data_IF_087128994271
#
_entry.id   IF_087128994271
#
_cell.length_a   1.000
_cell.length_b   1.000
_cell.length_c   1.000
_cell.angle_alpha   90.00
_cell.angle_beta   90.00
_cell.angle_gamma   90.00
#
_symmetry.space_group_name_H-M   'P 1'
#
loop_
_entity.id
_entity.type
_entity.pdbx_description
1 polymer ?
#
# COMPACT_ATOMS: atom_id res chain seq x y z
N UNK A 1 -2.60 19.02 15.64
CA UNK A 1 -0.95 18.66 16.02
C UNK A 1 -0.99 18.96 17.44
N UNK A 2 -1.04 20.22 18.05
CA UNK A 2 -0.94 20.49 19.27
C UNK A 2 -1.33 19.35 20.68
N UNK A 3 -2.66 18.46 20.33
CA UNK A 3 -2.82 17.25 21.11
C UNK A 3 -1.97 16.33 20.48
N UNK A 4 -1.15 16.28 20.20
CA UNK A 4 0.17 15.09 19.73
C UNK A 4 1.53 15.28 20.28
N UNK A 5 1.88 16.55 20.39
CA UNK A 5 3.23 17.00 20.88
C UNK A 5 2.83 16.53 22.56
N UNK A 6 2.08 16.12 22.94
CA UNK A 6 1.82 15.57 24.56
C UNK A 6 2.30 14.10 24.40
N UNK A 7 3.61 12.96 24.53
CA UNK A 7 3.68 11.88 24.37
C UNK A 7 2.48 10.79 25.33
N UNK A 8 1.81 11.23 26.74
CA UNK A 8 -0.01 10.80 26.99
C UNK A 8 -0.58 10.45 26.36
N UNK A 9 -0.54 11.56 25.50
CA UNK A 9 -1.37 12.05 24.36
C UNK A 9 -2.06 11.05 23.42
N UNK A 10 -0.93 10.35 23.03
CA UNK A 10 -0.08 9.44 22.22
C UNK A 10 -0.49 8.20 22.51
N UNK A 11 -0.17 7.90 23.47
CA UNK A 11 0.16 6.41 23.98
C UNK A 11 -1.46 6.23 24.16
N UNK A 12 -2.38 7.25 24.98
CA UNK A 12 -3.71 7.05 25.43
C UNK A 12 -5.06 6.93 23.99
N UNK A 13 -4.27 7.75 22.94
CA UNK A 13 -4.94 7.72 21.50
C UNK A 13 -4.66 7.04 21.19
N UNK A 14 -3.61 5.82 21.10
CA UNK A 14 -3.38 4.77 20.39
C UNK A 14 -3.64 3.65 21.50
N UNK A 15 -3.87 3.52 22.48
CA UNK A 15 -4.60 2.71 23.45
C UNK A 15 -5.82 2.22 23.15
N UNK A 16 -7.02 3.24 23.25
CA UNK A 16 -8.10 3.19 23.02
C UNK A 16 -8.74 2.66 21.71
N UNK A 17 -7.63 3.26 20.25
CA UNK A 17 -8.01 2.75 19.06
C UNK A 17 -7.50 1.19 18.86
N UNK A 18 -6.40 0.50 19.81
CA UNK A 18 -6.17 -0.42 20.03
C UNK A 18 -7.15 -1.62 20.65
N UNK A 19 -7.28 -0.95 21.49
CA UNK A 19 -7.92 -1.93 22.67
C UNK A 19 -9.28 -1.03 23.32
N UNK A 20 -10.45 -1.19 22.15
CA UNK A 20 -12.21 -0.61 22.94
C UNK A 20 -12.54 -0.98 23.65
N UNK A 21 -11.85 -2.12 24.05
CA UNK A 21 -13.00 -2.76 25.49
C UNK A 21 -11.69 -2.99 25.98
N UNK A 22 -10.62 -2.40 26.29
CA UNK A 22 -9.64 -2.41 27.37
C UNK A 22 -8.36 -3.13 26.89
N UNK A 23 -7.54 -2.82 27.57
CA UNK A 23 -5.88 -2.76 27.40
C UNK A 23 -5.59 -4.78 27.50
N UNK A 24 -5.41 -5.25 26.18
CA UNK A 24 -4.71 -6.25 25.86
C UNK A 24 -3.47 -6.87 25.84
N UNK A 25 -3.10 -8.02 26.85
CA UNK A 25 -1.59 -8.48 26.76
C UNK A 25 -0.96 -9.08 24.85
N UNK A 26 -0.22 -8.36 24.21
CA UNK A 26 -0.15 -8.97 22.88
C UNK A 26 0.80 -10.56 23.04
N UNK A 27 1.19 -10.99 23.72
CA UNK A 27 1.21 -11.99 23.52
C UNK A 27 0.33 -13.41 24.19
N UNK A 28 -0.49 -12.95 25.37
CA UNK A 28 -1.33 -14.08 25.75
C UNK A 28 -2.87 -13.60 25.60
N UNK A 29 -3.35 -12.46 24.83
CA UNK A 29 -4.75 -11.84 24.94
C UNK A 29 -5.87 -11.68 26.06
N UNK A 30 -4.83 -11.72 27.33
CA UNK A 30 -5.21 -11.32 28.50
C UNK A 30 -5.90 -10.23 29.15
N UNK A 31 -6.97 -9.52 29.31
CA UNK A 31 -7.29 -8.09 30.27
C UNK A 31 -6.04 -8.13 31.47
N UNK A 32 -6.05 -9.06 32.04
CA UNK A 32 -5.54 -8.62 33.65
C UNK A 32 -3.89 -8.10 33.23
N UNK A 33 -3.88 -6.93 32.97
CA UNK A 33 -2.57 -5.72 32.72
C UNK A 33 -2.79 -4.63 33.82
N UNK A 34 -1.06 -4.65 34.41
CA UNK A 34 -1.51 -3.44 35.01
C UNK A 34 -0.19 -2.47 34.55
N UNK A 35 -0.56 -1.32 34.22
CA UNK A 35 0.24 0.07 33.97
C UNK A 35 0.93 0.70 34.53
N UNK A 36 1.98 0.68 34.08
CA UNK A 36 3.60 0.79 34.81
C UNK A 36 3.57 2.41 34.63
N UNK A 37 3.74 3.32 35.39
CA UNK A 37 3.53 4.73 34.77
C UNK A 37 4.69 5.13 34.45
N UNK A 38 5.70 4.84 35.45
CA UNK A 38 7.02 4.83 35.29
C UNK A 38 7.92 4.84 34.39
N UNK A 39 7.50 3.52 33.72
CA UNK A 39 7.99 2.90 32.31
C UNK A 39 6.84 3.23 31.05
N UNK A 40 6.04 3.87 31.62
CA UNK A 40 4.84 4.08 30.17
C UNK A 40 4.81 2.55 29.52
N UNK A 41 5.05 1.68 30.51
CA UNK A 41 4.57 -0.22 29.81
C UNK A 41 3.41 -0.52 30.48
N UNK A 42 2.61 -1.28 29.86
CA UNK A 42 1.39 -2.55 30.88
C UNK A 42 2.47 -3.66 31.12
N UNK A 43 2.39 -4.59 32.64
CA UNK A 43 2.34 -5.21 32.60
C UNK A 43 1.44 -6.41 32.79
N UNK A 44 1.91 -7.47 32.21
CA UNK A 44 0.77 -8.81 31.93
C UNK A 44 0.93 -9.76 33.39
N UNK A 45 -0.03 -10.12 33.76
CA UNK A 45 -0.05 -11.02 35.08
C UNK A 45 -0.10 -12.54 34.99
N UNK A 46 -0.27 -12.84 33.60
CA UNK A 46 0.00 -14.14 32.90
C UNK A 46 1.84 -14.46 33.01
N UNK A 47 1.98 -15.38 33.31
CA UNK A 47 3.72 -15.93 32.97
C UNK A 47 3.96 -16.26 32.17
N UNK A 48 4.57 -15.62 31.09
CA UNK A 48 5.35 -15.96 29.63
C UNK A 48 6.32 -15.07 29.72
N UNK A 49 7.29 -15.14 28.96
CA UNK A 49 8.74 -14.68 28.87
C UNK A 49 8.57 -12.97 28.56
N UNK A 50 7.53 -12.72 27.64
CA UNK A 50 7.31 -11.18 27.74
C UNK A 50 5.97 -10.38 28.46
N UNK A 51 6.29 -10.46 29.29
CA UNK A 51 5.20 -9.32 30.14
C UNK A 51 5.18 -8.03 30.55
N UNK A 52 5.99 -7.54 29.83
CA UNK A 52 5.74 -6.03 29.86
C UNK A 52 5.78 -5.54 28.38
N UNK A 53 5.04 -5.24 28.01
CA UNK A 53 5.34 -4.36 26.63
C UNK A 53 4.28 -2.88 26.89
N UNK A 54 4.74 -1.79 25.72
CA UNK A 54 4.37 -1.13 25.33
C UNK A 54 2.94 -1.07 23.75
N UNK A 55 2.54 0.33 23.85
CA UNK A 55 1.27 0.18 23.00
C UNK A 55 2.23 0.40 21.68
N UNK A 56 3.37 0.07 21.68
CA UNK A 56 4.15 -0.07 20.37
C UNK A 56 4.32 -1.30 19.85
N UNK A 57 4.04 -2.32 21.03
CA UNK A 57 4.48 -4.10 20.54
C UNK A 57 3.38 -4.38 19.64
N UNK A 58 3.84 -5.44 19.07
CA UNK A 58 2.71 -5.82 17.67
C UNK A 58 2.52 -5.05 16.89
N UNK A 59 2.58 -3.88 16.28
CA UNK A 59 2.30 -2.93 15.61
C UNK A 59 3.39 -2.63 14.20
N UNK A 60 3.17 -2.09 13.55
CA UNK A 60 4.09 -1.66 12.43
C UNK A 60 5.00 -0.28 13.63
N UNK A 61 5.03 0.24 14.63
CA UNK A 61 5.58 0.75 15.57
C UNK A 61 6.80 -0.12 16.39
N UNK A 62 6.73 -1.34 16.51
CA UNK A 62 7.61 -2.11 17.26
C UNK A 62 9.09 -1.96 17.10
N UNK A 63 9.68 -2.29 17.77
CA UNK A 63 11.15 -1.70 18.41
C UNK A 63 12.04 -0.62 17.14
N UNK A 64 11.13 0.13 17.61
CA UNK A 64 11.36 2.11 17.46
C UNK A 64 11.62 2.53 18.28
N UNK A 65 12.74 3.36 17.88
CA UNK A 65 13.35 4.37 19.46
C UNK A 65 12.67 5.57 19.34
N UNK A 66 12.39 6.58 18.13
CA UNK A 66 11.40 7.02 17.99
C UNK A 66 9.80 7.15 18.96
N UNK A 67 9.60 8.27 19.26
CA UNK A 67 8.22 8.82 20.24
C UNK A 67 7.62 8.82 18.88
N UNK A 68 6.24 8.77 19.40
CA UNK A 68 5.12 8.21 19.25
C UNK A 68 4.00 9.38 18.50
N UNK A 69 4.63 10.59 18.72
CA UNK A 69 4.41 11.72 18.41
C UNK A 69 4.98 12.52 16.98
N UNK A 70 6.01 11.33 16.75
CA UNK A 70 6.73 11.26 15.12
C UNK A 70 6.11 10.66 14.57
N UNK A 71 5.83 9.54 14.75
CA UNK A 71 5.14 8.39 14.12
C UNK A 71 3.90 8.80 13.92
N UNK A 72 2.71 9.25 14.91
CA UNK A 72 1.43 9.58 14.01
C UNK A 72 1.68 10.97 13.27
N UNK A 73 2.44 12.02 13.64
CA UNK A 73 2.98 12.90 12.82
C UNK A 73 3.34 12.65 11.51
N UNK A 74 3.87 11.36 11.09
CA UNK A 74 4.59 10.76 9.86
C UNK A 74 3.12 10.02 9.45
N UNK A 75 2.20 9.38 10.25
CA UNK A 75 1.19 8.77 9.57
C UNK A 75 0.12 9.68 9.09
N UNK A 76 0.18 11.51 9.44
CA UNK A 76 -0.57 12.25 9.40
C UNK A 76 -0.41 12.75 7.87
N UNK A 77 1.01 12.97 7.39
CA UNK A 77 1.55 13.87 6.42
C UNK A 77 1.44 12.55 5.28
N UNK A 78 1.82 11.26 5.20
CA UNK A 78 1.74 10.32 4.51
C UNK A 78 0.38 10.53 3.93
N UNK A 79 -0.73 10.25 4.93
CA UNK A 79 -2.03 9.72 4.35
C UNK A 79 -3.48 10.98 4.03
N UNK A 80 -2.42 12.64 4.05
CA UNK A 80 -3.30 13.60 3.64
C UNK A 80 -2.26 13.97 2.69
N UNK A 81 -1.07 13.84 2.07
CA UNK A 81 -0.41 14.50 1.23
C UNK A 81 -0.81 13.60 -0.17
N UNK A 82 -1.63 14.92 -1.04
CA UNK A 82 -2.51 14.14 -2.43
C UNK A 82 -1.13 13.22 -3.19
N UNK A 83 0.03 13.93 -3.20
CA UNK A 83 0.97 13.28 -4.41
C UNK A 83 1.64 12.37 -3.46
N UNK A 84 1.62 12.38 -2.22
CA UNK A 84 2.54 11.32 -1.58
C UNK A 84 3.78 12.49 -0.78
N UNK A 85 4.59 12.23 -0.09
CA UNK A 85 5.55 12.86 0.68
C UNK A 85 6.50 12.05 0.59
N UNK A 86 7.93 12.67 -0.14
CA UNK A 86 9.40 12.16 0.09
C UNK A 86 9.87 11.93 1.60
N UNK A 87 10.47 10.98 1.78
CA UNK A 87 11.65 10.35 3.10
C UNK A 87 12.24 11.69 3.42
N UNK A 88 12.66 12.42 2.11
CA UNK A 88 13.48 13.70 2.94
C UNK A 88 12.57 14.85 3.37
N UNK A 89 11.55 14.47 2.95
CA UNK A 89 10.65 16.02 3.74
C UNK A 89 9.97 15.60 5.12
N UNK A 90 9.93 14.06 4.88
CA UNK A 90 9.28 13.70 6.82
C UNK A 90 10.60 13.77 7.02
N UNK A 91 11.67 13.36 7.07
CA UNK A 91 13.43 13.59 7.40
C UNK A 91 13.28 15.35 8.41
N UNK A 92 12.83 16.33 7.85
CA UNK A 92 12.61 17.44 7.78
C UNK A 92 12.04 17.81 8.25
N UNK A 93 10.74 17.60 8.40
CA UNK A 93 9.59 18.09 9.24
C UNK A 93 9.70 17.25 10.50
N UNK A 94 10.48 15.83 10.59
CA UNK A 94 10.85 14.97 11.97
C UNK A 94 11.64 15.48 12.82
N UNK A 95 12.91 16.06 11.93
CA UNK A 95 14.37 16.05 12.52
C UNK A 95 14.71 14.73 13.03
N UNK A 96 14.70 13.79 11.86
CA UNK A 96 15.28 12.48 12.41
C UNK A 96 16.23 12.20 10.40
N UNK A 97 16.84 11.01 10.98
CA UNK A 97 17.91 10.90 9.33
C UNK A 97 16.71 10.55 8.33
N UNK A 98 17.28 10.93 6.72
CA UNK A 98 16.16 10.37 5.35
C UNK A 98 16.33 9.16 5.64
N UNK A 99 17.21 8.32 5.94
CA UNK A 99 17.05 6.53 6.07
C UNK A 99 16.22 6.36 7.09
N UNK A 100 15.81 7.01 8.38
CA UNK A 100 15.08 6.42 9.18
C UNK A 100 13.51 6.78 8.16
N UNK A 101 13.58 8.42 8.04
CA UNK A 101 12.10 8.50 7.25
C UNK A 101 11.55 7.83 6.52
N UNK A 102 13.01 6.96 5.13
CA UNK A 102 12.70 6.05 3.96
C UNK A 102 12.13 5.11 5.33
N UNK A 103 12.70 4.56 6.34
CA UNK A 103 12.35 3.24 7.08
C UNK A 103 10.74 3.48 7.57
N UNK A 104 10.09 4.23 8.18
CA UNK A 104 9.05 4.95 8.69
C UNK A 104 8.28 4.91 7.11
N UNK A 105 8.44 5.11 6.41
CA UNK A 105 7.30 5.62 5.26
C UNK A 105 6.81 4.10 4.96
N UNK A 106 8.10 3.33 4.49
CA UNK A 106 7.42 1.61 4.49
C UNK A 106 6.92 0.79 5.45
N UNK A 107 6.89 1.30 6.56
CA UNK A 107 5.99 0.45 7.64
C UNK A 107 4.64 1.27 7.40
N UNK A 108 4.49 2.48 7.52
CA UNK A 108 3.25 3.03 6.97
C UNK A 108 2.54 2.96 5.61
N UNK A 109 3.22 2.22 5.09
CA UNK A 109 2.87 1.43 3.58
C UNK A 109 2.28 0.46 3.89
N UNK A 110 2.97 -0.18 4.54
CA UNK A 110 2.53 -1.65 5.18
C UNK A 110 1.21 -1.44 5.53
N UNK A 111 0.87 -0.72 6.54
CA UNK A 111 -0.37 -0.21 7.34
C UNK A 111 -1.22 0.09 6.39
N UNK A 112 -0.90 0.57 5.30
CA UNK A 112 -2.01 1.49 3.78
C UNK A 112 -3.00 0.01 3.26
N UNK A 113 -2.13 -0.98 3.88
CA UNK A 113 -2.66 -2.37 2.63
C UNK A 113 -3.84 -2.39 3.37
N UNK A 114 -5.15 -2.62 2.68
CA UNK A 114 -6.13 -3.17 2.23
C UNK A 114 -6.39 -4.33 2.31
N UNK A 115 -7.08 -5.09 3.57
CA UNK A 115 -7.98 -6.37 3.30
C UNK A 115 -8.92 -6.56 2.83
N UNK A 116 -9.00 -5.93 1.87
CA UNK A 116 -10.30 -5.85 0.68
C UNK A 116 -10.38 -6.83 -0.45
N UNK A 117 -8.92 -7.83 -0.20
CA UNK A 117 -8.97 -9.07 -1.20
C UNK A 117 -9.59 -10.40 -0.92
N UNK A 118 -10.21 -9.86 0.66
CA UNK A 118 -11.22 -11.01 1.04
C UNK A 118 -12.28 -11.41 -0.21
N UNK A 119 -12.85 -10.41 -0.51
CA UNK A 119 -14.42 -10.25 -1.36
C UNK A 119 -13.73 -9.64 -3.22
N UNK A 120 -14.44 -10.95 -3.84
CA UNK A 120 -14.07 -10.27 -4.86
C UNK A 120 -15.02 -9.09 -5.54
N UNK A 121 -14.77 -8.41 -6.30
CA UNK A 121 -15.07 -7.36 -7.06
C UNK A 121 -16.05 -7.61 -8.07
N UNK A 122 -17.67 -6.93 -8.14
CA UNK A 122 -18.69 -7.58 -9.11
C UNK A 122 -19.42 -6.51 -9.36
N UNK A 123 -20.25 -6.54 -10.25
CA UNK A 123 -20.67 -5.54 -11.13
C UNK A 123 -19.77 -5.49 -12.45
N UNK A 124 -19.74 -3.93 -12.18
CA UNK A 124 -18.79 -3.30 -13.68
C UNK A 124 -17.41 -3.47 -13.27
N UNK A 125 -16.44 -3.84 -13.55
CA UNK A 125 -14.89 -3.94 -13.46
C UNK A 125 -13.95 -3.35 -14.45
N UNK A 126 -13.48 -2.66 -14.90
CA UNK A 126 -12.81 -1.62 -15.50
C UNK A 126 -10.98 -2.52 -15.23
N UNK A 127 -10.17 -3.09 -16.32
CA UNK A 127 -9.12 -3.59 -16.24
C UNK A 127 -8.10 -3.45 -17.10
N UNK A 128 -6.79 -2.75 -16.66
CA UNK A 128 -6.00 -1.98 -17.55
C UNK A 128 -4.65 -2.42 -16.91
N UNK A 129 -3.72 -2.59 -17.74
CA UNK A 129 -1.85 -2.54 -16.97
C UNK A 129 -0.97 -1.69 -17.37
N UNK A 130 -0.30 -0.80 -16.88
CA UNK A 130 0.35 0.02 -16.81
C UNK A 130 2.13 -0.79 -16.75
N UNK A 131 2.96 0.24 -17.23
CA UNK A 131 4.52 -0.28 -16.76
C UNK A 131 5.31 0.75 -16.63
N UNK A 132 5.45 0.36 -15.11
CA UNK A 132 6.59 1.74 -13.99
C UNK A 132 7.85 1.39 -13.96
N UNK A 133 8.82 2.40 -14.52
CA UNK A 133 9.93 2.47 -14.32
C UNK A 133 10.87 3.37 -14.92
N UNK A 134 11.90 3.55 -14.92
CA UNK A 134 12.60 4.66 -15.43
C UNK A 134 12.78 4.47 -16.96
N UNK A 135 12.92 5.85 -17.70
CA UNK A 135 13.33 5.82 -18.88
C UNK A 135 14.38 5.59 -19.70
N UNK A 136 14.42 4.70 -20.47
CA UNK A 136 15.40 4.01 -21.34
C UNK A 136 16.55 4.76 -21.40
N UNK A 137 16.07 6.08 -21.99
CA UNK A 137 17.12 6.83 -22.37
C UNK A 137 17.83 8.09 -21.65
N UNK A 138 17.72 7.32 -20.00
CA UNK A 138 18.08 8.08 -18.76
C UNK A 138 19.16 7.31 -18.16
N UNK A 139 19.25 5.40 -18.80
CA UNK A 139 20.15 5.04 -18.62
C UNK A 139 21.64 5.02 -19.12
N UNK A 140 22.51 4.62 -18.20
CA UNK A 140 24.24 4.73 -18.94
C UNK A 140 23.93 3.19 -19.87
N UNK A 141 24.45 3.76 -20.78
CA UNK A 141 24.80 3.31 -22.28
C UNK A 141 25.11 1.68 -21.63
N UNK A 142 25.89 0.97 -20.89
CA UNK A 142 26.02 -0.47 -20.60
C UNK A 142 24.70 -0.95 -19.54
N UNK A 143 23.71 0.04 -19.01
CA UNK A 143 22.89 -0.87 -18.10
C UNK A 143 21.84 -1.09 -19.08
N UNK A 144 21.29 0.11 -19.95
CA UNK A 144 20.67 0.09 -21.34
C UNK A 144 20.51 -1.08 -22.30
N UNK A 145 21.64 -1.17 -22.49
CA UNK A 145 22.38 -2.31 -23.06
C UNK A 145 21.75 -4.10 -22.89
N UNK A 146 22.37 -4.22 -21.45
CA UNK A 146 21.90 -5.51 -20.72
C UNK A 146 20.37 -5.78 -20.31
N UNK A 147 19.55 -4.58 -20.21
CA UNK A 147 18.66 -4.50 -19.50
C UNK A 147 17.31 -4.32 -20.53
N UNK A 148 17.88 -3.11 -21.94
CA UNK A 148 16.51 -3.07 -22.86
C UNK A 148 16.98 -4.19 -23.96
N UNK A 149 15.85 -4.98 -24.30
CA UNK A 149 15.64 -6.08 -25.33
C UNK A 149 14.14 -5.89 -26.23
N UNK A 150 13.86 -4.91 -26.80
CA UNK A 150 12.82 -4.28 -27.27
C UNK A 150 12.11 -3.34 -26.90
N UNK A 151 11.08 -2.68 -27.60
CA UNK A 151 10.30 -1.44 -27.20
C UNK A 151 9.45 -1.66 -26.53
N UNK A 152 8.50 -0.85 -25.71
CA UNK A 152 7.60 -0.03 -24.53
C UNK A 152 7.72 -0.96 -23.48
N UNK A 153 7.36 -1.74 -22.60
CA UNK A 153 7.55 -1.83 -21.25
C UNK A 153 8.73 -2.84 -21.25
N UNK A 154 9.77 -2.33 -22.31
CA UNK A 154 10.60 -3.75 -21.62
C UNK A 154 12.02 -2.97 -20.99
N UNK A 155 12.39 -3.38 -19.78
CA UNK A 155 12.93 -2.60 -18.67
C UNK A 155 12.25 -2.42 -17.61
N UNK A 156 11.09 -2.55 -17.46
CA UNK A 156 9.79 -1.85 -16.82
C UNK A 156 8.90 -2.83 -15.77
N UNK A 157 8.37 -2.26 -14.82
CA UNK A 157 7.86 -3.54 -14.21
C UNK A 157 6.50 -3.25 -14.92
N UNK A 158 5.63 -4.46 -14.81
CA UNK A 158 4.04 -4.65 -15.27
C UNK A 158 3.02 -4.48 -14.21
N UNK A 159 2.51 -3.85 -13.95
CA UNK A 159 1.28 -3.51 -12.85
C UNK A 159 -0.05 -3.63 -13.52
N UNK A 160 -0.80 -4.51 -13.09
CA UNK A 160 -2.37 -4.81 -13.29
C UNK A 160 -3.22 -4.48 -12.21
N UNK A 161 -3.94 -3.31 -13.19
CA UNK A 161 -5.07 -2.39 -12.06
C UNK A 161 -6.24 -3.46 -12.25
N UNK A 162 -7.41 -3.37 -11.39
CA UNK A 162 -8.95 -3.34 -11.66
C UNK A 162 -9.48 -2.85 -10.96
N UNK A 163 -10.44 -1.59 -11.52
CA UNK A 163 -11.30 -1.12 -10.62
C UNK A 163 -12.99 -1.36 -10.74
N UNK A 164 -13.45 -1.40 -9.91
CA UNK A 164 -15.03 -1.70 -9.55
C UNK A 164 -15.47 -0.31 -9.81
N UNK A 165 -16.42 -0.22 -11.09
CA UNK A 165 -17.11 1.70 -11.01
C UNK A 165 -17.92 1.76 -9.56
N UNK A 166 -17.57 2.90 -9.22
CA UNK A 166 -17.84 3.58 -7.95
C UNK A 166 -17.23 2.88 -6.72
N UNK A 167 -16.75 2.10 -6.62
CA UNK A 167 -16.00 1.07 -6.13
C UNK A 167 -14.19 1.30 -5.27
N UNK A 168 -13.68 0.72 -5.65
CA UNK A 168 -12.28 0.08 -4.93
C UNK A 168 -11.20 -0.08 -6.36
N UNK A 169 -10.40 0.56 -6.55
CA UNK A 169 -9.22 0.36 -7.03
C UNK A 169 -8.30 -0.95 -6.32
N UNK A 170 -8.06 -2.31 -6.85
CA UNK A 170 -7.35 -2.99 -6.72
C UNK A 170 -6.04 -3.23 -7.93
N UNK A 171 -4.52 -2.84 -6.82
CA UNK A 171 -3.19 -3.16 -8.14
C UNK A 171 -2.48 -4.52 -7.66
N UNK A 172 -2.08 -5.01 -8.96
CA UNK A 172 -0.88 -6.18 -8.35
C UNK A 172 -0.04 -5.67 -9.42
N UNK A 173 1.31 -6.30 -9.23
CA UNK A 173 2.87 -6.13 -10.22
C UNK A 173 2.65 -8.04 -10.60
N UNK A 174 2.74 -7.84 -11.87
CA UNK A 174 2.10 -9.02 -12.54
C UNK A 174 3.53 -9.27 -13.44
N UNK A 175 4.32 -10.59 -13.78
CA UNK A 175 5.50 -11.29 -14.01
C UNK A 175 5.46 -10.59 -15.60
N UNK A 176 4.39 -10.35 -16.29
CA UNK A 176 4.18 -10.31 -17.96
C UNK A 176 2.72 -9.98 -17.76
N UNK A 177 2.06 -9.40 -19.03
CA UNK A 177 1.10 -9.00 -19.53
C UNK A 177 0.75 -10.05 -20.50
N UNK A 178 1.02 -11.24 -20.48
CA UNK A 178 0.64 -12.26 -21.20
C UNK A 178 -0.75 -12.98 -20.35
N UNK A 179 -1.69 -13.47 -21.52
CA UNK A 179 -3.24 -14.09 -21.30
C UNK A 179 -3.18 -14.95 -19.86
N UNK A 180 -2.35 -15.87 -19.49
CA UNK A 180 -2.42 -16.52 -18.78
C UNK A 180 -2.23 -15.64 -16.86
N UNK A 181 -1.42 -14.97 -16.88
CA UNK A 181 -1.05 -14.05 -15.81
C UNK A 181 -2.34 -13.01 -15.63
N UNK A 182 -2.59 -12.21 -16.44
CA UNK A 182 -3.66 -11.61 -16.50
C UNK A 182 -5.29 -12.03 -16.18
N UNK A 183 -5.83 -12.99 -16.84
CA UNK A 183 -6.86 -13.87 -16.34
C UNK A 183 -6.63 -14.38 -14.68
N UNK A 184 -5.54 -14.76 -14.38
CA UNK A 184 -5.41 -14.97 -13.39
C UNK A 184 -5.37 -14.37 -12.48
N UNK A 185 -5.29 -13.36 -12.50
CA UNK A 185 -5.00 -12.46 -11.41
C UNK A 185 -7.11 -11.48 -11.77
N UNK A 186 -7.57 -11.54 -13.21
CA UNK A 186 -9.10 -11.38 -12.88
C UNK A 186 -9.75 -12.30 -12.33
N UNK A 187 -9.82 -13.67 -12.56
CA UNK A 187 -9.93 -14.94 -11.47
C UNK A 187 -10.14 -14.75 -10.09
N UNK A 188 -9.00 -14.49 -9.42
CA UNK A 188 -8.62 -14.08 -8.04
C UNK A 188 -9.76 -12.80 -7.32
N UNK A 189 -9.50 -11.58 -8.15
CA UNK A 189 -10.28 -10.62 -8.01
C UNK A 189 -11.77 -10.16 -8.37
N UNK A 190 -12.31 -10.62 -9.20
CA UNK A 190 -13.51 -10.71 -10.16
C UNK A 190 -14.62 -11.25 -9.78
N UNK A 191 -15.79 -11.48 -9.72
CA UNK A 191 -16.66 -12.56 -9.40
C UNK A 191 -17.31 -13.22 -10.43
N UNK A 192 -17.33 -14.15 -10.95
CA UNK A 192 -17.77 -14.54 -12.10
C UNK A 192 -18.78 -14.19 -12.39
N UNK A 193 -19.51 -13.65 -13.81
CA UNK A 193 -20.33 -13.02 -14.43
C UNK A 193 -20.77 -11.96 -14.77
N UNK A 194 -19.52 -10.82 -13.56
CA UNK A 194 -19.47 -9.54 -13.47
C UNK A 194 -19.09 -8.91 -15.15
N UNK A 195 -19.39 -7.53 -15.61
CA UNK A 195 -19.17 -6.66 -16.54
C UNK A 195 -17.44 -6.53 -16.46
N UNK A 196 -16.89 -7.15 -17.07
CA UNK A 196 -15.45 -6.63 -17.13
C UNK A 196 -15.38 -5.90 -19.04
N UNK A 197 -14.18 -4.55 -18.69
CA UNK A 197 -14.19 -3.30 -19.43
C UNK A 197 -12.20 -3.62 -19.56
N UNK A 198 -11.87 -3.66 -20.80
CA UNK A 198 -10.54 -3.66 -21.00
C UNK A 198 -10.63 -2.62 -22.56
N UNK A 199 -9.30 -2.33 -22.46
CA UNK A 199 -8.62 -1.73 -24.15
C UNK A 199 -9.02 -3.09 -24.82
N UNK A 200 -8.15 -2.90 -26.36
CA UNK A 200 -8.45 -3.83 -27.27
C UNK A 200 -7.12 -5.19 -26.83
N UNK A 201 -6.60 -4.68 -26.21
CA UNK A 201 -5.17 -5.56 -26.03
C UNK A 201 -5.61 -7.42 -26.23
N UNK A 202 -4.90 -8.05 -26.83
CA UNK A 202 -5.09 -9.75 -27.53
C UNK A 202 -5.21 -10.32 -26.16
N UNK A 203 -4.42 -10.15 -25.06
CA UNK A 203 -4.64 -10.67 -23.73
C UNK A 203 -5.28 -11.01 -22.57
N UNK A 204 -6.46 -9.77 -23.31
CA UNK A 204 -7.83 -10.19 -22.84
C UNK A 204 -9.27 -10.94 -23.98
N UNK A 205 -8.47 -11.15 -24.74
CA UNK A 205 -9.48 -12.85 -25.58
C UNK A 205 -9.81 -13.65 -24.96
N UNK A 206 -10.71 -14.39 -24.90
CA UNK A 206 -11.52 -14.89 -23.97
C UNK A 206 -11.99 -14.87 -22.66
N UNK A 207 -11.52 -13.42 -22.11
CA UNK A 207 -12.09 -13.23 -20.70
C UNK A 207 -13.88 -13.47 -20.87
N UNK A 208 -14.78 -13.35 -22.31
CA UNK A 208 -15.74 -13.64 -22.07
C UNK A 208 -16.24 -15.14 -21.73
N UNK A 209 -15.09 -16.11 -21.90
CA UNK A 209 -15.23 -17.52 -21.23
C UNK A 209 -16.30 -17.70 -20.11
N UNK A 210 -16.08 -16.54 -18.97
CA UNK A 210 -16.34 -16.22 -17.28
C UNK A 210 -17.32 -15.23 -17.61
N UNK A 211 -16.71 -14.15 -18.06
CA UNK A 211 -17.60 -12.80 -17.54
C UNK A 211 -18.46 -11.92 -19.27
N UNK A 212 -19.12 -10.90 -18.96
CA UNK A 212 -19.62 -10.27 -19.94
C UNK A 212 -18.26 -9.22 -20.26
N UNK A 213 -17.49 -9.55 -21.35
CA UNK A 213 -16.34 -8.74 -21.90
C UNK A 213 -16.88 -7.66 -22.42
N UNK A 214 -16.36 -6.24 -22.36
CA UNK A 214 -16.52 -5.21 -23.32
C UNK A 214 -15.74 -4.40 -23.29
N UNK A 215 -15.10 -4.70 -24.83
CA UNK A 215 -13.71 -4.42 -25.33
C UNK A 215 -13.92 -3.05 -25.82
N UNK A 216 -12.92 -1.47 -25.35
CA UNK A 216 -12.92 -0.45 -26.54
C UNK A 216 -11.85 -0.59 -26.91
N UNK A 217 -12.00 0.21 -28.46
CA UNK A 217 -10.75 0.41 -28.85
C UNK A 217 -9.96 1.74 -29.21
N UNK A 218 -9.61 2.12 -28.63
CA UNK A 218 -8.50 3.81 -28.16
C UNK A 218 -8.52 4.37 -29.61
N UNK A 219 -8.57 3.40 -30.86
CA UNK A 219 -7.28 4.19 -31.80
C UNK A 219 -8.96 4.22 -32.39
N UNK A 220 -10.22 3.98 -32.36
CA UNK A 220 -11.54 4.30 -33.09
C UNK A 220 -12.33 5.44 -32.11
N UNK A 221 -12.31 4.84 -30.89
CA UNK A 221 -12.87 5.74 -29.84
C UNK A 221 -12.83 5.95 -28.52
N UNK A 222 -12.78 7.18 -27.78
CA UNK A 222 -12.03 7.22 -26.26
C UNK A 222 -13.52 6.60 -25.50
N UNK A 223 -14.80 6.97 -25.62
CA UNK A 223 -15.56 6.60 -24.75
C UNK A 223 -16.39 5.68 -25.98
N UNK A 224 -17.59 4.81 -26.11
CA UNK A 224 -18.46 4.08 -26.48
C UNK A 224 -19.91 4.11 -25.56
N UNK A 225 -20.76 5.19 -25.07
CA UNK A 225 -21.67 4.91 -24.47
C UNK A 225 -21.05 4.70 -22.88
N UNK A 226 -21.52 3.63 -22.20
CA UNK A 226 -21.03 3.15 -20.76
C UNK A 226 -19.59 2.09 -20.91
N UNK A 227 -18.82 1.96 -22.33
CA UNK A 227 -18.02 1.56 -22.41
C UNK A 227 -16.84 2.31 -22.82
N UNK A 228 -15.89 2.60 -21.46
CA UNK A 228 -14.80 3.02 -20.86
C UNK A 228 -13.87 2.63 -20.34
N UNK A 229 -12.69 2.96 -19.63
CA UNK A 229 -11.70 2.49 -18.57
C UNK A 229 -11.02 3.78 -18.17
N UNK A 230 -11.96 4.71 -18.00
CA UNK A 230 -11.36 6.40 -17.79
C UNK A 230 -11.44 5.96 -16.17
N UNK A 231 -11.49 5.50 -15.84
CA UNK A 231 -11.65 5.22 -14.25
C UNK A 231 -10.07 4.98 -14.03
N UNK A 232 -9.50 3.54 -14.47
CA UNK A 232 -8.21 2.92 -13.89
C UNK A 232 -7.30 3.75 -14.54
N UNK A 233 -7.54 4.23 -16.00
CA UNK A 233 -6.55 5.24 -16.35
C UNK A 233 -6.50 6.77 -15.46
N UNK A 234 -7.55 7.22 -14.78
CA UNK A 234 -7.28 8.22 -14.13
C UNK A 234 -6.41 7.91 -13.26
N UNK A 235 -6.60 6.43 -12.46
CA UNK A 235 -5.74 6.20 -11.17
C UNK A 235 -4.26 6.02 -11.85
N UNK A 236 -4.01 5.82 -13.16
CA UNK A 236 -3.02 5.37 -13.24
C UNK A 236 -1.87 7.11 -13.61
N UNK A 237 -2.81 8.16 -13.59
CA UNK A 237 -2.44 9.13 -14.59
C UNK A 237 -1.47 9.59 -12.68
N UNK A 238 -2.52 9.92 -11.47
CA UNK A 238 -2.48 9.64 -10.09
C UNK A 238 -0.98 8.75 -9.79
N UNK A 239 -0.94 7.77 -9.88
CA UNK A 239 0.35 6.71 -9.68
C UNK A 239 1.02 7.41 -10.05
N UNK A 240 1.77 7.36 -11.58
CA UNK A 240 2.73 8.58 -12.58
C UNK A 240 3.45 9.50 -11.70
N UNK A 241 2.18 10.39 -12.13
CA UNK A 241 2.66 11.66 -10.88
C UNK A 241 2.83 11.70 -9.52
N UNK A 242 2.61 10.31 -8.36
CA UNK A 242 3.14 10.33 -7.58
C UNK A 242 4.65 9.88 -7.87
N UNK A 243 4.76 9.01 -8.30
CA UNK A 243 6.05 8.56 -8.71
C UNK A 243 7.20 9.43 -9.48
N UNK A 244 6.72 9.69 -10.59
CA UNK A 244 7.62 10.58 -11.04
C UNK A 244 7.89 12.24 -10.44
N UNK A 245 6.68 13.17 -9.93
CA UNK A 245 6.85 14.26 -9.08
C UNK A 245 7.53 14.05 -7.89
N UNK A 246 7.04 12.81 -6.83
CA UNK A 246 7.45 13.25 -5.48
C UNK A 246 8.74 12.03 -5.33
N UNK A 247 8.36 10.97 -5.55
CA UNK A 247 9.55 9.82 -5.35
C UNK A 247 10.69 9.94 -5.65
N UNK A 248 10.62 10.22 -7.45
CA UNK A 248 11.23 10.37 -8.23
C UNK A 248 11.57 8.86 -9.21
N UNK A 249 12.20 8.18 -8.21
CA UNK A 249 12.59 6.89 -8.59
C UNK A 249 12.54 5.59 -7.28
N UNK A 250 11.80 4.91 -7.62
CA UNK A 250 11.10 3.51 -7.20
C UNK A 250 12.01 2.06 -7.66
N UNK A 251 12.63 1.54 -6.35
CA UNK A 251 13.37 0.20 -6.75
C UNK A 251 12.28 -0.76 -7.31
N UNK A 252 12.29 -1.59 -8.20
CA UNK A 252 11.16 -2.55 -8.84
C UNK A 252 10.34 -3.46 -7.37
N UNK A 253 11.49 -3.92 -6.77
CA UNK A 253 11.60 -4.76 -5.12
C UNK A 253 10.35 -4.09 -4.52
N UNK A 254 10.58 -2.43 -4.39
CA UNK A 254 9.41 -1.40 -3.38
C UNK A 254 8.33 -1.07 -3.86
N UNK A 255 8.21 -1.34 -5.23
CA UNK A 255 6.87 -1.25 -5.99
C UNK A 255 5.70 -1.46 -5.33
N UNK A 256 5.19 -2.53 -4.84
CA UNK A 256 4.02 -2.98 -4.16
C UNK A 256 3.64 -1.66 -3.32
N UNK A 257 4.55 -1.44 -2.82
CA UNK A 257 4.35 -0.53 -1.18
C UNK A 257 3.85 0.66 -1.44
N UNK A 258 4.34 1.55 -3.08
CA UNK A 258 3.81 2.64 -3.37
C UNK A 258 2.28 2.53 -4.13
N UNK A 259 1.95 0.99 -4.89
CA UNK A 259 0.68 0.71 -5.19
C UNK A 259 0.06 0.84 -3.91
N UNK A 260 0.32 0.15 -2.75
CA UNK A 260 -0.66 -0.04 -1.70
C UNK A 260 -1.07 1.38 -1.28
N UNK A 261 0.05 2.13 -1.37
CA UNK A 261 -0.22 4.00 -0.69
C UNK A 261 -0.52 4.40 -1.69
N UNK A 262 -1.02 4.46 -3.18
CA UNK A 262 -1.70 5.06 -3.93
C UNK A 262 -2.88 4.53 -3.96
N UNK A 263 -2.89 3.32 -4.04
CA UNK A 263 -4.78 2.34 -3.80
C UNK A 263 -5.17 3.08 -2.60
N UNK A 264 -4.83 3.04 -1.61
CA UNK A 264 -5.27 3.55 -0.25
C UNK A 264 -6.08 4.92 -0.26
N UNK A 265 -5.36 5.63 -1.01
CA UNK A 265 -5.54 7.28 -1.39
C UNK A 265 -6.40 7.41 -2.18
N UNK A 266 -6.38 6.49 -3.89
CA UNK A 266 -7.82 6.97 -4.61
C UNK A 266 -9.08 5.75 -3.87
N UNK A 267 -8.53 5.26 -3.13
CA UNK A 267 -10.22 4.35 -2.41
C UNK A 267 -10.88 5.07 -1.36
N UNK A 268 -10.02 6.12 -0.62
CA UNK A 268 -10.24 6.77 0.40
C UNK A 268 -10.30 8.40 -0.17
N UNK A 269 -10.40 8.47 -1.42
CA UNK A 269 -9.97 10.19 -1.63
C UNK A 269 -12.24 10.67 -1.33
N UNK A 270 -13.12 9.88 -0.57
CA UNK A 270 -14.07 10.60 -0.50
C UNK A 270 -14.20 10.97 0.53
N UNK A 271 -12.82 10.01 1.64
CA UNK A 271 -12.84 10.60 3.41
C UNK A 271 -12.17 11.72 3.27
N UNK A 272 -12.69 12.28 4.52
CA UNK A 272 -11.47 13.50 4.89
C UNK A 272 -10.31 12.93 5.63
N UNK A 273 -9.91 14.31 6.08
CA UNK A 273 -8.05 13.78 6.49
C UNK A 273 -8.30 12.95 7.54
N UNK A 274 -8.98 13.38 8.56
CA UNK A 274 -9.03 12.62 9.99
C UNK A 274 -9.90 11.33 9.70
N UNK A 275 -10.70 10.99 8.86
CA UNK A 275 -11.11 9.26 8.66
C UNK A 275 -9.90 8.58 7.87
N UNK A 276 -8.93 9.06 6.71
CA UNK A 276 -8.00 8.82 6.73
C UNK A 276 -6.68 8.49 7.34
N UNK A 277 -6.23 9.11 8.50
CA UNK A 277 -5.85 9.00 9.47
C UNK A 277 -6.47 8.21 10.21
N UNK A 278 -7.63 7.72 10.75
CA UNK A 278 -7.92 6.97 11.16
C UNK A 278 -8.06 5.44 11.21
N UNK A 279 -8.86 5.34 9.52
CA UNK A 279 -8.50 4.11 8.88
C UNK A 279 -6.88 3.42 9.06
N UNK A 280 -6.04 4.33 8.88
CA UNK A 280 -4.68 3.77 8.98
C UNK A 280 -3.99 3.30 10.09
N UNK A 281 -4.05 4.42 11.25
CA UNK A 281 -4.06 4.06 12.66
C UNK A 281 -4.87 2.70 13.22
N UNK A 282 -6.49 2.20 13.09
CA UNK A 282 -6.81 0.80 13.10
C UNK A 282 -6.30 -0.38 12.47
N UNK A 283 -4.76 -0.05 11.54
CA UNK A 283 -4.86 -1.08 10.47
C UNK A 283 -2.43 -1.19 11.10
N UNK A 284 -2.63 -0.86 11.95
CA UNK A 284 -0.99 -0.72 13.03
C UNK A 284 -1.09 -2.22 13.03
N UNK A 285 -2.03 -2.31 14.18
CA UNK A 285 -1.75 -4.24 14.98
C UNK A 285 -1.91 -4.95 14.15
N UNK A 286 -1.29 -6.05 14.09
CA UNK A 286 -0.69 -7.31 13.67
C UNK A 286 0.27 -6.93 11.99
N UNK A 287 0.93 -5.64 11.82
CA UNK A 287 2.17 -5.75 11.23
C UNK A 287 3.16 -5.73 11.95
N UNK A 288 4.27 -5.91 11.16
CA UNK A 288 5.58 -5.78 11.40
C UNK A 288 6.71 -5.85 10.09
N UNK A 289 7.36 -4.68 9.85
CA UNK A 289 8.60 -4.52 9.14
C UNK A 289 9.87 -5.10 9.27
N UNK A 290 10.40 -5.40 9.16
CA UNK A 290 12.03 -5.36 9.69
C UNK A 290 12.47 -4.32 8.72
N UNK A 291 13.97 -4.17 8.95
CA UNK A 291 15.17 -2.91 8.30
C UNK A 291 15.59 -4.11 6.99
N UNK A 292 15.71 -5.62 8.03
CA UNK A 292 16.57 -6.96 6.81
C UNK A 292 15.56 -6.80 5.76
N UNK A 293 13.85 -7.42 6.04
CA UNK A 293 13.21 -7.61 5.66
C UNK A 293 13.11 -6.19 4.32
N UNK A 294 12.94 -5.47 4.77
CA UNK A 294 12.88 -4.27 3.53
C UNK A 294 13.56 -3.84 2.89
N UNK A 295 15.24 -4.60 3.21
CA UNK A 295 16.68 -4.37 2.25
C UNK A 295 16.30 -5.64 1.54
N UNK A 296 15.92 -6.62 1.84
CA UNK A 296 16.21 -8.14 1.24
C UNK A 296 16.68 -8.83 1.69
N UNK A 297 17.88 -8.69 3.08
CA UNK A 297 18.79 -9.08 3.60
C UNK A 297 18.11 -10.56 4.43
N UNK A 298 17.23 -11.08 3.98
CA UNK A 298 16.28 -12.45 4.45
C UNK A 298 16.44 -13.41 4.22
N UNK A 299 16.67 -14.44 4.86
CA UNK A 299 16.54 -15.71 4.56
C UNK A 299 15.68 -16.29 3.69
N UNK A 300 15.73 -17.24 2.73
CA UNK A 300 14.15 -17.83 1.70
C UNK A 300 12.55 -18.22 2.82
N UNK A 301 12.81 -18.05 3.52
CA UNK A 301 11.81 -18.32 4.36
C UNK A 301 11.09 -17.20 5.01
N UNK A 302 11.67 -16.22 4.85
CA UNK A 302 11.31 -14.47 5.45
C UNK A 302 10.95 -13.80 4.35
N UNK A 303 10.82 -14.19 3.19
CA UNK A 303 10.92 -13.40 2.04
C UNK A 303 9.10 -13.06 1.92
N UNK A 304 8.93 -11.41 1.89
CA UNK A 304 7.71 -11.25 1.47
C UNK A 304 7.55 -11.74 0.21
N UNK A 305 5.91 -12.33 0.19
CA UNK A 305 5.08 -12.68 -0.71
C UNK A 305 5.14 -11.79 -1.99
N UNK A 306 5.90 -11.60 -3.06
CA UNK A 306 5.17 -10.50 -4.43
C UNK A 306 4.56 -11.16 -5.24
#
# INVERSE_FOLDING_TARGET
MIYFSNPDNCREYLAARRWPDGVECPTCGRKDVTFLAKQNKWQCKSAHKQRQFSVKVGTIFEDSPLGLDKWLTAVWLIVNCKNGISSYEISRALGVTQKTAWFMDHRIRLAMQTGSFMKQMSGHVEVDETFIGGKARNMHRSVRARRIHGTGGSGKVAVMGLLERHGEVRTCVVPNVRRKSLHTEIAKHVEPGSTVYSDAFRSYNRVQDDYVHNVINHAEKYVDGKIHTNGIENFWSLLKRSINGTYVSVEPFHLFRYLDEQTFRFNSRRANDRERFDKVVERLAGKRLTYRQLTGKTSDEEKLPF
#
